data_IF_138092719579
#
_entry.id   IF_138092719579
#
_cell.length_a   1.000
_cell.length_b   1.000
_cell.length_c   1.000
_cell.angle_alpha   90.00
_cell.angle_beta   90.00
_cell.angle_gamma   90.00
#
_symmetry.space_group_name_H-M   'P 1'
#
loop_
_entity.id
_entity.type
_entity.pdbx_description
1 polymer ?
#
# COMPACT_ATOMS: atom_id res chain seq x y z
N UNK A 1 -18.54 -1.12 11.30
CA UNK A 1 -18.59 -0.64 12.98
C UNK A 1 -18.06 -2.46 13.26
N UNK A 2 -16.82 -2.76 13.40
CA UNK A 2 -16.35 -4.52 13.44
C UNK A 2 -16.11 -5.22 14.99
N UNK A 3 -16.17 -3.84 15.93
CA UNK A 3 -15.24 -3.79 17.53
C UNK A 3 -16.69 -4.58 18.64
N UNK A 4 -17.58 -4.88 18.38
CA UNK A 4 -18.03 -5.53 19.42
C UNK A 4 -18.39 -6.63 19.01
N UNK A 5 -18.30 -7.56 18.32
CA UNK A 5 -18.86 -9.48 18.31
C UNK A 5 -17.61 -10.09 18.28
N UNK A 6 -16.06 -9.13 17.76
CA UNK A 6 -15.09 -10.27 17.57
C UNK A 6 -14.66 -11.09 18.80
N UNK A 7 -15.11 -10.82 20.01
CA UNK A 7 -14.72 -11.60 21.48
C UNK A 7 -16.15 -12.77 21.39
N UNK A 8 -17.21 -12.69 20.70
CA UNK A 8 -18.11 -13.37 20.61
C UNK A 8 -17.67 -14.89 20.42
N UNK A 9 -18.29 -16.24 21.08
CA UNK A 9 -17.50 -17.21 20.89
C UNK A 9 -18.20 -17.97 19.39
N UNK A 10 -19.64 -17.00 18.90
CA UNK A 10 -19.74 -17.29 17.97
C UNK A 10 -19.39 -16.55 16.53
N UNK A 11 -18.43 -15.95 16.61
CA UNK A 11 -18.05 -14.81 15.43
C UNK A 11 -17.09 -15.45 14.48
N UNK A 12 -17.54 -15.26 13.02
CA UNK A 12 -17.10 -15.90 11.93
C UNK A 12 -16.22 -15.31 11.52
N UNK A 13 -14.58 -15.74 11.79
CA UNK A 13 -13.72 -15.16 11.64
C UNK A 13 -13.00 -14.83 9.87
N UNK A 14 -14.06 -15.70 9.04
CA UNK A 14 -13.94 -15.54 7.97
C UNK A 14 -14.38 -14.32 7.45
N UNK A 15 -15.09 -13.52 8.09
CA UNK A 15 -15.98 -11.81 7.53
C UNK A 15 -14.27 -11.19 7.36
N UNK A 16 -13.33 -11.52 8.79
CA UNK A 16 -12.21 -10.49 8.28
C UNK A 16 -11.55 -10.54 6.92
N UNK A 17 -11.66 -11.56 6.56
CA UNK A 17 -10.48 -11.73 4.77
C UNK A 17 -11.52 -11.46 4.00
N UNK A 18 -12.76 -11.61 3.91
CA UNK A 18 -14.12 -11.05 3.10
C UNK A 18 -13.23 -9.54 2.27
N UNK A 19 -12.96 -9.68 0.68
CA UNK A 19 -12.80 -8.16 0.50
C UNK A 19 -12.80 -7.35 0.84
N UNK A 20 -12.76 -6.36 0.84
CA UNK A 20 -13.15 -4.73 1.55
C UNK A 20 -13.92 -4.07 0.15
N UNK A 21 -14.91 -3.87 0.22
CA UNK A 21 -15.67 -3.61 -0.96
C UNK A 21 -15.91 -1.53 -1.19
N UNK A 22 -14.42 -2.02 -2.08
CA UNK A 22 -13.46 -0.61 -2.15
C UNK A 22 -14.32 0.36 -3.68
N UNK A 23 -15.22 -0.37 -4.30
CA UNK A 23 -15.97 -0.24 -4.90
C UNK A 23 -17.08 0.71 -4.43
N UNK A 24 -17.87 0.39 -3.59
CA UNK A 24 -19.14 0.49 -2.67
C UNK A 24 -18.71 1.91 -1.92
N UNK A 25 -17.37 1.58 -1.38
CA UNK A 25 -17.69 2.45 -0.28
C UNK A 25 -17.40 3.81 -0.99
N UNK A 26 -16.92 3.87 -2.24
CA UNK A 26 -16.82 5.42 -2.89
C UNK A 26 -17.79 5.58 -3.75
N UNK A 27 -17.86 6.40 -4.36
CA UNK A 27 -19.46 6.74 -5.59
C UNK A 27 -18.02 7.67 -6.44
N UNK A 28 -17.02 8.16 -6.27
CA UNK A 28 -16.10 8.30 -7.50
C UNK A 28 -14.40 8.37 -7.16
N UNK A 29 -13.77 8.29 -8.35
CA UNK A 29 -12.47 7.83 -7.85
C UNK A 29 -11.60 8.67 -9.17
N UNK A 30 -10.76 8.71 -8.90
CA UNK A 30 -9.66 8.75 -9.72
C UNK A 30 -9.13 7.79 -10.24
N UNK A 31 -9.02 7.74 -11.62
CA UNK A 31 -8.25 6.51 -12.53
C UNK A 31 -6.52 7.07 -12.99
N UNK A 32 -5.81 6.56 -12.61
CA UNK A 32 -4.57 6.90 -13.27
C UNK A 32 -4.21 5.31 -14.22
N UNK A 33 -4.20 5.53 -15.51
CA UNK A 33 -3.90 4.62 -16.65
C UNK A 33 -2.34 5.19 -16.57
N UNK A 34 -1.68 4.12 -17.17
CA UNK A 34 -0.30 4.35 -17.58
C UNK A 34 -0.40 3.02 -18.85
N UNK A 35 0.36 3.56 -19.57
CA UNK A 35 0.78 2.22 -21.01
C UNK A 35 2.09 2.52 -21.24
N UNK A 36 2.57 1.64 -22.13
CA UNK A 36 3.65 1.40 -22.71
C UNK A 36 4.09 0.86 -23.85
N UNK A 37 5.16 0.99 -24.85
CA UNK A 37 5.12 0.60 -26.37
C UNK A 37 4.99 -1.39 -25.75
N UNK A 38 5.85 -2.18 -24.87
CA UNK A 38 6.01 -3.67 -24.70
C UNK A 38 5.58 -3.32 -22.93
N UNK A 39 5.49 -5.05 -22.50
CA UNK A 39 5.39 -5.35 -20.90
C UNK A 39 6.27 -4.96 -20.25
N UNK A 40 8.12 -4.73 -20.52
CA UNK A 40 9.07 -4.68 -19.99
C UNK A 40 8.85 -3.36 -19.79
N UNK A 41 8.95 -2.24 -20.47
CA UNK A 41 9.19 -1.02 -20.67
C UNK A 41 7.81 -0.48 -19.61
N UNK A 42 6.51 -1.68 -19.89
CA UNK A 42 5.52 -0.75 -18.77
C UNK A 42 5.83 -1.38 -17.36
N UNK A 43 6.50 -2.42 -17.16
CA UNK A 43 7.18 -2.47 -15.89
C UNK A 43 7.89 -1.09 -15.35
N UNK A 44 8.93 -1.08 -15.82
CA UNK A 44 10.06 -0.05 -15.36
C UNK A 44 9.38 1.22 -15.25
N UNK A 45 7.98 1.65 -16.27
CA UNK A 45 7.34 2.96 -16.11
C UNK A 45 6.19 2.88 -14.94
N UNK A 46 5.54 1.72 -14.96
CA UNK A 46 4.69 1.20 -13.09
C UNK A 46 5.68 1.76 -12.24
N UNK A 47 7.02 1.19 -11.65
CA UNK A 47 7.62 1.13 -11.06
C UNK A 47 7.99 2.78 -10.91
N UNK A 48 8.74 3.36 -11.88
CA UNK A 48 8.93 4.74 -11.75
C UNK A 48 7.79 5.76 -11.33
N UNK A 49 6.50 5.69 -12.16
CA UNK A 49 5.27 6.60 -11.59
C UNK A 49 4.79 6.10 -9.94
N UNK A 50 4.91 4.59 -9.87
CA UNK A 50 4.52 4.61 -8.04
C UNK A 50 5.35 5.13 -7.33
N UNK A 51 6.73 5.41 -7.35
CA UNK A 51 7.49 5.38 -6.28
C UNK A 51 7.48 7.33 -6.67
N UNK A 52 6.44 7.73 -6.90
CA UNK A 52 5.80 9.35 -7.22
C UNK A 52 4.62 9.51 -6.45
N UNK A 53 4.02 8.31 -6.44
CA UNK A 53 2.62 8.30 -6.34
C UNK A 53 2.26 9.30 -4.65
N UNK A 54 3.14 9.14 -4.18
CA UNK A 54 3.20 10.12 -2.85
C UNK A 54 2.59 11.61 -3.27
N UNK A 55 3.66 12.07 -4.21
CA UNK A 55 3.17 13.67 -4.58
C UNK A 55 1.58 13.61 -5.54
N UNK A 56 1.08 13.20 -5.93
CA UNK A 56 -0.52 12.28 -6.46
C UNK A 56 -1.18 12.77 -5.70
N UNK A 57 -1.07 11.38 -3.99
CA UNK A 57 -1.84 11.83 -2.92
C UNK A 57 -1.52 13.10 -2.46
N UNK A 58 -0.90 13.85 -2.05
CA UNK A 58 -0.63 14.66 -1.34
C UNK A 58 -1.21 15.84 -1.93
N UNK A 59 -1.27 15.99 -3.57
CA UNK A 59 -1.92 16.88 -4.38
C UNK A 59 -3.59 16.63 -4.28
N UNK A 60 -3.75 15.54 -4.35
CA UNK A 60 -5.54 15.30 -4.16
C UNK A 60 -6.10 15.66 -2.85
N UNK A 61 -5.12 15.27 -1.52
CA UNK A 61 -5.60 15.62 -0.60
C UNK A 61 -5.47 17.38 -0.38
N UNK A 62 -4.32 17.65 -0.58
CA UNK A 62 -4.76 19.55 -0.86
C UNK A 62 -5.56 20.17 -1.12
N UNK A 63 -6.58 19.47 -2.14
CA UNK A 63 -7.38 19.88 -3.20
C UNK A 63 -9.09 19.49 -2.21
N UNK A 64 -8.72 18.17 -1.94
CA UNK A 64 -9.71 17.57 -1.54
C UNK A 64 -10.27 17.42 -0.06
N UNK A 65 -8.93 17.45 1.04
CA UNK A 65 -8.81 17.21 2.35
C UNK A 65 -8.84 15.32 2.45
N UNK A 66 -8.94 14.99 1.52
CA UNK A 66 -9.14 13.13 1.23
C UNK A 66 -8.67 12.80 0.10
N UNK A 67 -7.90 11.34 -0.07
CA UNK A 67 -7.82 10.65 -1.13
C UNK A 67 -7.60 9.01 -0.50
N UNK A 68 -8.26 7.92 -1.06
CA UNK A 68 -8.05 6.57 -0.57
C UNK A 68 -7.36 6.26 -1.59
N UNK A 69 -5.85 6.03 -1.04
CA UNK A 69 -5.00 5.25 -2.30
C UNK A 69 -5.49 3.42 -2.28
N UNK A 70 -5.49 2.87 -3.27
CA UNK A 70 -5.55 1.28 -3.33
C UNK A 70 -4.85 1.24 -4.32
N UNK A 71 -3.97 -0.17 -4.02
CA UNK A 71 -2.84 -0.36 -5.07
C UNK A 71 -2.95 -1.59 -5.59
N UNK A 72 -4.41 -1.88 -5.91
CA UNK A 72 -4.59 -3.16 -6.84
C UNK A 72 -4.43 -2.40 -8.25
N UNK A 73 -3.99 -3.62 -8.78
CA UNK A 73 -4.01 -2.87 -10.30
C UNK A 73 -4.88 -3.72 -11.68
N UNK A 74 -5.14 -3.06 -12.19
CA UNK A 74 -5.90 -3.47 -13.53
C UNK A 74 -5.74 -3.52 -14.70
N UNK A 75 -5.48 -3.98 -15.67
CA UNK A 75 -5.47 -3.81 -17.15
C UNK A 75 -7.12 -3.82 -18.10
N UNK A 76 -6.71 -2.51 -18.93
CA UNK A 76 -7.67 -2.60 -19.80
C UNK A 76 -7.52 -3.72 -21.16
N UNK A 77 -8.76 -4.78 -21.32
CA UNK A 77 -8.37 -5.91 -22.46
C UNK A 77 -8.61 -5.16 -23.56
N UNK A 78 -9.40 -4.04 -23.60
CA UNK A 78 -9.67 -4.01 -25.05
C UNK A 78 -8.66 -3.00 -25.80
N UNK A 79 -7.41 -2.47 -24.47
CA UNK A 79 -6.30 -1.04 -24.92
C UNK A 79 -5.54 -2.50 -26.02
N UNK A 80 -4.94 -1.73 -27.16
CA UNK A 80 -4.11 -2.16 -28.13
C UNK A 80 -2.91 -2.47 -27.88
N UNK A 81 -2.19 -1.84 -26.72
CA UNK A 81 -1.13 -1.49 -25.76
C UNK A 81 -1.13 -2.16 -24.19
N UNK A 82 -0.15 -2.60 -24.26
CA UNK A 82 0.30 -3.20 -22.81
C UNK A 82 -0.10 -1.97 -21.34
N UNK A 83 -0.91 -1.87 -20.58
CA UNK A 83 -1.30 -0.71 -19.69
C UNK A 83 -1.59 -2.10 -18.53
N UNK A 84 -1.35 -0.35 -17.14
CA UNK A 84 -2.05 -0.68 -15.71
C UNK A 84 -2.87 0.50 -15.08
N UNK A 85 -3.63 0.59 -14.72
CA UNK A 85 -4.86 1.46 -13.82
C UNK A 85 -4.66 0.97 -12.74
N UNK A 86 -4.56 2.14 -12.14
CA UNK A 86 -5.43 2.72 -10.80
C UNK A 86 -6.17 2.98 -10.67
N UNK A 87 -6.96 2.71 -9.14
CA UNK A 87 -8.43 3.64 -9.22
C UNK A 87 -8.69 3.99 -7.68
N UNK A 88 -8.40 5.28 -7.75
CA UNK A 88 -8.44 5.73 -5.58
C UNK A 88 -9.55 6.46 -5.40
N UNK A 89 -9.71 6.25 -4.58
CA UNK A 89 -11.30 6.71 -3.68
C UNK A 89 -11.30 8.13 -3.58
N UNK A 90 -12.41 8.68 -3.83
CA UNK A 90 -12.69 10.43 -3.75
C UNK A 90 -13.69 10.54 -2.95
N UNK A 91 -13.29 11.72 -2.33
CA UNK A 91 -14.54 12.32 -1.41
C UNK A 91 -15.89 12.65 -2.58
N UNK A 92 -16.84 12.17 -2.75
CA UNK A 92 -17.98 12.72 -3.53
C UNK A 92 -18.66 14.29 -3.32
N UNK A 93 -18.44 14.56 -2.48
CA UNK A 93 -18.85 16.40 -1.85
C UNK A 93 -18.00 17.61 -2.23
N UNK A 94 -16.86 17.28 -2.53
CA UNK A 94 -15.59 17.83 -3.14
C UNK A 94 -15.47 17.93 -4.36
N UNK A 95 -15.98 17.26 -5.36
CA UNK A 95 -15.40 16.58 -6.85
C UNK A 95 -15.63 17.94 -7.90
N UNK A 96 -16.24 18.76 -7.90
CA UNK A 96 -15.90 19.95 -8.60
C UNK A 96 -15.29 20.48 -8.65
N UNK A 97 -14.05 20.82 -7.38
CA UNK A 97 -12.71 21.26 -7.23
C UNK A 97 -11.76 20.46 -8.39
N UNK A 98 -12.04 19.48 -8.72
CA UNK A 98 -10.99 18.71 -9.60
C UNK A 98 -11.21 19.12 -10.95
N UNK A 99 -9.83 19.01 -11.39
CA UNK A 99 -9.92 19.89 -12.39
C UNK A 99 -8.33 18.24 -12.97
N UNK A 100 -9.10 17.43 -13.79
CA UNK A 100 -8.18 16.17 -13.83
C UNK A 100 -6.89 16.44 -14.41
N UNK A 101 -6.74 17.35 -15.96
CA UNK A 101 -5.70 17.86 -16.58
C UNK A 101 -4.77 18.76 -15.84
N UNK A 102 -5.07 19.59 -14.74
CA UNK A 102 -4.06 19.98 -13.97
C UNK A 102 -3.67 19.68 -13.26
N UNK A 103 -4.24 18.25 -11.91
CA UNK A 103 -3.74 17.56 -11.46
C UNK A 103 -2.54 16.42 -12.53
N UNK A 104 -2.88 16.36 -13.65
CA UNK A 104 -2.09 15.22 -14.34
C UNK A 104 -0.73 16.28 -14.79
N UNK A 105 -0.99 17.38 -15.37
CA UNK A 105 0.18 18.22 -15.35
C UNK A 105 1.28 18.88 -14.27
N UNK A 106 0.53 18.72 -13.28
CA UNK A 106 1.19 18.58 -11.65
C UNK A 106 1.98 17.45 -11.56
N UNK A 107 1.29 16.48 -11.57
CA UNK A 107 2.11 15.52 -11.25
C UNK A 107 2.89 14.79 -12.64
N UNK A 108 2.76 15.15 -13.61
CA UNK A 108 3.68 15.06 -14.84
C UNK A 108 5.08 16.07 -13.99
N UNK A 109 5.31 16.87 -13.89
CA UNK A 109 6.53 17.82 -13.23
C UNK A 109 7.06 16.61 -12.64
N UNK A 110 6.39 16.43 -11.53
CA UNK A 110 7.12 15.20 -10.34
C UNK A 110 7.76 14.12 -10.95
N UNK A 111 7.16 13.88 -12.11
CA UNK A 111 7.88 12.67 -12.99
C UNK A 111 9.48 13.10 -13.92
N UNK A 112 8.57 14.06 -14.53
CA UNK A 112 10.35 14.29 -15.10
C UNK A 112 11.44 14.98 -14.68
N UNK A 113 11.30 15.56 -13.67
CA UNK A 113 12.50 15.44 -12.26
C UNK A 113 13.45 14.82 -12.08
N UNK A 114 13.22 13.34 -12.52
CA UNK A 114 13.94 12.38 -12.12
C UNK A 114 14.84 11.54 -13.47
N UNK A 115 14.65 12.18 -14.75
CA UNK A 115 15.65 11.12 -15.53
C UNK A 115 15.23 11.45 -16.84
N UNK A 116 16.75 11.88 -17.43
CA UNK A 116 17.10 12.25 -18.75
C UNK A 116 16.57 10.44 -19.41
N UNK A 117 16.22 10.12 -19.78
CA UNK A 117 15.69 9.32 -21.25
C UNK A 117 15.33 7.67 -21.04
N UNK A 118 15.20 6.96 -19.27
CA UNK A 118 14.48 5.57 -19.16
C UNK A 118 13.68 5.28 -19.60
N UNK A 119 12.08 6.08 -19.30
CA UNK A 119 10.87 5.53 -19.36
C UNK A 119 9.70 6.19 -20.32
N UNK A 120 9.50 5.86 -21.41
CA UNK A 120 8.55 6.33 -22.27
C UNK A 120 7.00 5.79 -22.37
N UNK A 121 6.71 6.12 -21.55
CA UNK A 121 5.56 5.21 -20.72
C UNK A 121 4.76 6.91 -21.27
N UNK A 122 3.41 6.25 -21.47
CA UNK A 122 2.13 7.44 -21.53
C UNK A 122 1.55 7.44 -19.83
N UNK A 123 1.04 8.60 -19.41
CA UNK A 123 -0.26 8.78 -17.93
C UNK A 123 -0.80 9.29 -18.23
N UNK A 124 -2.08 9.02 -18.10
CA UNK A 124 -3.38 10.14 -18.59
C UNK A 124 -4.25 9.31 -16.63
N UNK A 125 -4.69 10.74 -16.12
CA UNK A 125 -5.81 11.00 -15.24
C UNK A 125 -6.90 11.39 -15.55
N UNK A 126 -7.69 10.16 -15.03
CA UNK A 126 -9.48 10.98 -15.15
C UNK A 126 -9.99 10.77 -13.89
N UNK A 127 -11.64 11.61 -13.98
CA UNK A 127 -12.67 11.41 -12.86
C UNK A 127 -13.50 10.43 -13.49
N UNK A 128 -13.95 9.42 -12.55
CA UNK A 128 -14.60 8.19 -13.20
C UNK A 128 -15.52 8.21 -11.83
N UNK A 129 -16.87 7.40 -12.16
CA UNK A 129 -17.81 7.07 -10.95
C UNK A 129 -18.24 5.41 -10.68
N UNK A 130 -18.07 5.03 -10.12
CA UNK A 130 -18.23 3.60 -9.66
C UNK A 130 -18.99 2.76 -10.43
N UNK A 131 -19.77 2.96 -10.72
CA UNK A 131 -20.44 1.62 -12.24
C UNK A 131 -19.63 1.59 -12.83
N UNK A 132 -18.38 2.75 -13.39
CA UNK A 132 -17.29 2.35 -14.93
C UNK A 132 -16.41 1.41 -14.16
N UNK A 133 -16.08 1.06 -12.92
CA UNK A 133 -14.59 0.16 -12.48
C UNK A 133 -15.22 -1.16 -12.70
N UNK A 134 -14.37 -2.09 -13.19
CA UNK A 134 -15.00 -3.15 -13.83
C UNK A 134 -15.46 -4.14 -12.80
N UNK A 135 -16.43 -5.02 -13.18
CA UNK A 135 -16.95 -5.45 -12.71
C UNK A 135 -15.76 -6.68 -11.99
N UNK A 136 -15.01 -6.73 -12.65
CA UNK A 136 -14.38 -8.08 -11.80
C UNK A 136 -13.07 -6.92 -10.60
N UNK A 137 -13.38 -6.17 -9.96
CA UNK A 137 -12.45 -5.39 -9.13
C UNK A 137 -12.75 -5.55 -7.81
N UNK A 138 -14.71 -6.74 -7.67
CA UNK A 138 -15.24 -7.35 -6.01
C UNK A 138 -14.61 -8.70 -6.84
N UNK A 139 -13.84 -9.45 -7.93
CA UNK A 139 -13.70 -10.85 -7.71
C UNK A 139 -12.14 -10.41 -8.31
N UNK A 140 -11.32 -9.77 -8.37
CA UNK A 140 -10.05 -9.68 -8.60
C UNK A 140 -9.03 -10.11 -7.75
N UNK A 141 -9.39 -9.52 -6.03
CA UNK A 141 -8.95 -10.13 -5.04
C UNK A 141 -8.89 -11.44 -4.44
N UNK A 142 -9.91 -12.57 -5.52
CA UNK A 142 -9.95 -13.59 -5.62
C UNK A 142 -8.93 -14.04 -6.34
N UNK A 143 -8.89 -13.74 -7.74
CA UNK A 143 -8.15 -14.26 -8.41
C UNK A 143 -6.16 -13.89 -7.76
N UNK A 144 -6.04 -12.88 -7.27
CA UNK A 144 -4.62 -12.42 -6.80
C UNK A 144 -4.35 -13.52 -5.73
N UNK A 145 -5.08 -14.41 -5.24
CA UNK A 145 -5.15 -15.65 -4.29
C UNK A 145 -4.49 -16.63 -4.76
N UNK A 146 -4.56 -16.75 -6.30
CA UNK A 146 -4.10 -17.70 -6.98
C UNK A 146 -2.79 -18.10 -7.66
N UNK A 147 -2.65 -15.98 -7.76
CA UNK A 147 -1.06 -15.89 -8.62
C UNK A 147 -0.32 -15.39 -8.18
N UNK A 148 -0.51 -15.22 -6.76
CA UNK A 148 0.46 -14.70 -5.67
C UNK A 148 1.65 -15.50 -5.41
N UNK A 149 2.30 -14.94 -6.62
CA UNK A 149 3.90 -15.67 -6.40
C UNK A 149 4.08 -14.50 -5.45
N UNK A 150 4.46 -14.89 -4.25
CA UNK A 150 5.34 -13.58 -3.31
C UNK A 150 6.82 -13.91 -4.17
N UNK A 151 6.63 -12.43 -4.29
CA UNK A 151 7.84 -11.96 -4.78
C UNK A 151 8.86 -11.48 -3.69
N UNK A 152 9.37 -12.64 -2.19
CA UNK A 152 10.61 -12.90 -2.12
C UNK A 152 11.04 -14.32 -3.10
N UNK A 153 11.83 -13.37 -3.40
CA UNK A 153 12.65 -14.64 -4.24
C UNK A 153 14.08 -14.65 -2.84
N UNK A 154 13.92 -15.57 -2.19
CA UNK A 154 15.05 -15.79 -2.01
C UNK A 154 16.08 -16.15 -3.41
N UNK A 155 17.20 -15.96 -3.39
CA UNK A 155 17.83 -16.14 -3.73
C UNK A 155 18.80 -17.05 -3.32
N UNK A 156 18.92 -18.36 -3.00
CA UNK A 156 19.44 -19.38 -2.84
C UNK A 156 21.12 -19.29 -3.67
N UNK A 157 21.91 -18.15 -3.10
CA UNK A 157 23.12 -18.00 -3.04
C UNK A 157 24.27 -19.38 -2.72
N UNK A 158 24.59 -20.26 -3.11
CA UNK A 158 25.14 -21.45 -2.51
C UNK A 158 26.86 -21.03 -2.87
N UNK A 159 27.17 -19.93 -1.61
CA UNK A 159 28.27 -19.71 -0.66
C UNK A 159 28.85 -20.73 0.24
N UNK A 160 29.83 -21.19 -0.84
CA UNK A 160 30.74 -21.97 0.12
C UNK A 160 31.10 -21.26 1.49
N UNK A 161 30.97 -21.91 2.59
CA UNK A 161 31.60 -21.67 4.22
C UNK A 161 32.46 -20.88 3.86
N UNK A 162 32.43 -19.31 4.22
CA UNK A 162 33.34 -18.60 5.49
C UNK A 162 32.95 -17.76 5.56
N UNK A 163 33.30 -17.98 6.93
CA UNK A 163 32.53 -16.73 8.14
C UNK A 163 33.23 -15.61 8.37
N UNK A 164 32.30 -14.34 8.01
CA UNK A 164 32.78 -13.27 8.28
C UNK A 164 32.52 -13.04 9.66
N UNK A 165 33.81 -11.99 10.34
CA UNK A 165 33.53 -11.59 11.25
C UNK A 165 32.51 -10.60 11.69
N UNK A 166 31.56 -10.09 12.59
CA UNK A 166 30.86 -8.72 12.48
C UNK A 166 32.16 -7.63 12.62
N UNK A 167 32.21 -6.65 12.48
CA UNK A 167 32.90 -5.59 12.98
C UNK A 167 31.82 -4.53 13.23
N UNK A 168 31.15 -4.51 14.45
CA UNK A 168 30.21 -3.64 14.52
C UNK A 168 30.36 -4.13 16.32
N UNK A 169 30.23 -3.31 17.62
CA UNK A 169 30.67 -3.53 18.70
C UNK A 169 29.35 -2.86 18.97
N UNK A 170 27.90 -3.36 19.66
CA UNK A 170 26.99 -2.18 20.00
C UNK A 170 27.53 -1.87 21.70
N UNK A 171 27.82 -0.49 22.46
CA UNK A 171 27.78 -0.64 23.42
C UNK A 171 26.75 -0.67 23.99
N UNK A 172 26.34 -1.41 25.11
CA UNK A 172 25.67 -1.67 25.85
C UNK A 172 26.25 -1.29 27.26
N UNK A 173 26.14 0.00 28.18
CA UNK A 173 26.10 0.26 29.66
C UNK A 173 25.99 -1.00 30.46
N UNK A 174 27.01 -1.60 31.09
CA UNK A 174 27.34 -2.50 32.06
C UNK A 174 26.71 -1.66 33.31
N UNK A 175 26.32 -1.75 34.42
CA UNK A 175 26.33 -2.23 35.76
C UNK A 175 24.91 -2.79 35.95
N UNK A 176 25.81 -4.50 36.00
CA UNK A 176 24.96 -5.13 37.02
C UNK A 176 25.68 -5.25 38.76
N UNK A 177 24.83 -4.64 39.32
CA UNK A 177 25.65 -5.01 41.12
C UNK A 177 24.75 -5.84 42.11
N UNK A 178 24.77 -7.26 41.76
CA UNK A 178 24.45 -8.44 42.61
C UNK A 178 23.64 -7.94 43.56
N UNK A 179 22.08 -8.85 43.17
CA UNK A 179 21.82 -9.31 44.40
C UNK A 179 21.27 -10.82 44.86
N UNK A 180 21.96 -11.67 46.06
CA UNK A 180 21.59 -12.85 46.11
C UNK A 180 20.32 -13.11 46.93
N UNK A 181 19.73 -14.09 47.09
CA UNK A 181 18.61 -14.13 47.09
C UNK A 181 18.70 -14.91 48.61
N UNK A 182 17.63 -14.14 49.62
CA UNK A 182 17.62 -14.82 51.29
C UNK A 182 16.17 -14.97 51.63
N UNK A 183 15.28 -16.12 51.46
CA UNK A 183 13.92 -16.36 51.61
C UNK A 183 13.94 -15.99 53.29
N UNK A 184 12.99 -14.75 53.83
CA UNK A 184 12.35 -14.42 55.03
C UNK A 184 11.05 -13.90 54.26
N UNK A 185 10.40 -14.37 55.22
CA UNK A 185 8.75 -14.13 55.10
C UNK A 185 8.60 -12.48 56.25
N UNK A 186 7.81 -11.70 55.67
CA UNK A 186 7.45 -10.52 56.44
C UNK A 186 5.97 -10.63 55.83
N UNK A 187 5.61 -10.38 57.87
CA UNK A 187 4.03 -10.26 57.90
C UNK A 187 3.74 -8.90 58.07
N UNK A 188 2.60 -9.02 57.95
CA UNK A 188 2.21 -7.52 57.68
C UNK A 188 1.48 -6.71 59.19
N UNK A 189 1.89 -5.61 59.61
CA UNK A 189 1.04 -4.38 60.26
C UNK A 189 -0.48 -4.13 60.04
N UNK A 190 -1.25 -4.27 60.91
CA UNK A 190 -2.61 -4.00 60.76
C UNK A 190 -3.21 -3.00 60.89
N UNK A 191 -3.65 -1.78 59.86
CA UNK A 191 -3.66 -0.35 60.24
C UNK A 191 -5.34 -0.16 60.70
N UNK A 192 -5.19 0.12 62.08
CA UNK A 192 -6.43 0.53 62.96
C UNK A 192 -5.95 1.99 63.66
N UNK A 193 -7.05 2.66 63.33
CA UNK A 193 -7.34 4.04 64.19
C UNK A 193 -8.38 4.57 63.08
#
# INVERSE_FOLDING_TARGET
MLTKDMLSPDFDWNILFEPFPYARKYGLFVKIFLSACDKDELGDWVGWVKSRFRCLLVKLEELLGFCDPNPTEYADTDASEPNVIFYWGLPTGRADLINAELVEEYFLKSIDHGLNQVSTGTMKLSIVKAYQLPKKADQLTALERKNSKTCWRVVDGNRKNTVPQPKYKPHCAESAGDYLPTNENPEFPSAGG
#
